data_IF_817120357217
#
_entry.id   IF_817120357217
#
_cell.length_a   1.000
_cell.length_b   1.000
_cell.length_c   1.000
_cell.angle_alpha   90.00
_cell.angle_beta   90.00
_cell.angle_gamma   90.00
#
_symmetry.space_group_name_H-M   'P 1'
#
loop_
_entity.id
_entity.type
_entity.pdbx_description
1 polymer ?
#
# COMPACT_ATOMS: atom_id res chain seq x y z
N UNK A 1 -1.41 -17.17 -33.61
CA UNK A 1 -1.59 -15.88 -33.25
C UNK A 1 -2.23 -15.82 -31.66
N UNK A 2 -1.62 -15.13 -30.78
CA UNK A 2 -2.51 -15.15 -29.39
C UNK A 2 -2.68 -13.76 -29.10
N UNK A 3 -4.16 -13.60 -29.28
CA UNK A 3 -4.24 -12.10 -29.20
C UNK A 3 -3.78 -11.57 -27.34
N UNK A 4 -2.89 -10.05 -27.76
CA UNK A 4 -2.41 -9.27 -26.76
C UNK A 4 -3.18 -9.35 -25.86
N UNK A 5 -4.09 -9.92 -24.81
CA UNK A 5 -4.67 -9.19 -23.89
C UNK A 5 -4.56 -8.51 -23.23
N UNK A 6 -4.64 -7.13 -23.34
CA UNK A 6 -4.14 -6.15 -22.18
C UNK A 6 -4.24 -6.31 -21.00
N UNK A 7 -3.60 -6.33 -20.45
CA UNK A 7 -3.68 -6.77 -19.00
C UNK A 7 -3.53 -5.66 -18.29
N UNK A 8 -4.65 -5.22 -17.69
CA UNK A 8 -5.18 -3.78 -16.80
C UNK A 8 -4.09 -3.70 -15.45
N UNK A 9 -3.44 -2.91 -15.56
CA UNK A 9 -1.81 -3.36 -14.46
C UNK A 9 -2.90 -2.81 -13.38
N UNK A 10 -2.65 -3.66 -12.32
CA UNK A 10 -3.20 -3.83 -10.80
C UNK A 10 -1.72 -4.11 -9.82
N UNK A 11 -2.08 -4.28 -8.73
CA UNK A 11 -1.30 -4.72 -7.58
C UNK A 11 -0.99 -5.90 -8.16
N UNK A 12 -1.57 -7.11 -8.61
CA UNK A 12 -0.85 -8.22 -8.42
C UNK A 12 -0.49 -8.62 -9.90
N UNK A 13 -0.62 -8.12 -10.53
CA UNK A 13 -0.23 -8.48 -12.30
C UNK A 13 1.16 -7.51 -12.19
N UNK A 14 1.82 -6.72 -11.24
CA UNK A 14 2.73 -5.97 -11.09
C UNK A 14 3.48 -6.64 -10.65
N UNK A 15 3.13 -7.35 -9.19
CA UNK A 15 4.26 -8.51 -8.62
C UNK A 15 4.27 -9.27 -9.03
N UNK A 16 3.41 -9.91 -10.05
CA UNK A 16 3.73 -10.99 -10.62
C UNK A 16 4.83 -11.17 -11.58
N UNK A 17 4.91 -9.58 -12.56
CA UNK A 17 5.62 -9.44 -13.54
C UNK A 17 7.41 -9.50 -12.90
N UNK A 18 7.25 -8.80 -12.48
CA UNK A 18 8.51 -8.95 -11.55
C UNK A 18 8.92 -9.94 -10.96
N UNK A 19 8.07 -11.01 -10.10
CA UNK A 19 8.18 -12.56 -10.07
C UNK A 19 8.46 -13.64 -10.74
N UNK A 20 8.45 -13.09 -12.18
CA UNK A 20 8.64 -13.49 -13.47
C UNK A 20 10.01 -13.17 -14.28
N UNK A 21 10.12 -11.29 -14.07
CA UNK A 21 11.53 -11.42 -14.62
C UNK A 21 12.78 -11.58 -13.52
N UNK A 22 12.29 -11.94 -12.40
CA UNK A 22 13.91 -12.22 -11.62
C UNK A 22 13.66 -13.82 -11.49
N UNK A 23 13.00 -14.68 -11.86
CA UNK A 23 12.56 -16.05 -11.23
C UNK A 23 12.28 -16.19 -9.86
N UNK A 24 11.52 -15.27 -9.08
CA UNK A 24 11.40 -15.60 -7.63
C UNK A 24 10.19 -16.59 -7.81
N UNK A 25 10.16 -17.53 -6.62
CA UNK A 25 9.35 -18.05 -6.30
C UNK A 25 8.69 -17.95 -5.27
N UNK A 26 7.41 -18.05 -4.62
CA UNK A 26 6.91 -17.44 -3.45
C UNK A 26 7.69 -17.71 -2.41
N UNK A 27 7.59 -18.87 -2.11
CA UNK A 27 8.98 -19.64 -1.04
C UNK A 27 9.75 -18.15 -1.32
N UNK A 28 10.71 -17.88 -1.94
CA UNK A 28 11.90 -16.99 -2.43
C UNK A 28 11.46 -15.35 -2.09
N UNK A 29 10.35 -15.06 -2.18
CA UNK A 29 9.47 -13.72 -2.08
C UNK A 29 9.63 -13.64 -0.67
N UNK A 30 8.99 -14.74 -0.07
CA UNK A 30 8.24 -15.27 1.32
C UNK A 30 9.65 -14.79 2.37
N UNK A 31 11.02 -15.82 2.09
CA UNK A 31 12.47 -15.22 2.66
C UNK A 31 12.51 -14.04 2.48
N UNK A 32 12.88 -13.23 1.37
CA UNK A 32 12.78 -12.18 1.44
C UNK A 32 12.31 -11.01 2.05
N UNK A 33 11.18 -11.02 2.03
CA UNK A 33 10.22 -10.07 2.56
C UNK A 33 9.81 -10.43 3.63
N UNK A 34 10.31 -11.10 5.05
CA UNK A 34 9.71 -12.02 5.77
C UNK A 34 7.71 -12.46 5.53
N UNK A 35 7.24 -12.02 4.67
CA UNK A 35 5.93 -12.57 4.66
C UNK A 35 5.58 -13.81 4.70
N UNK A 36 4.65 -14.36 5.28
CA UNK A 36 4.48 -16.22 5.32
C UNK A 36 4.03 -16.49 3.68
N UNK A 37 4.76 -17.88 3.67
CA UNK A 37 4.28 -17.83 2.21
C UNK A 37 2.57 -18.36 1.74
N UNK A 38 1.85 -18.75 2.62
CA UNK A 38 0.40 -19.11 2.78
C UNK A 38 0.01 -17.78 2.46
N UNK A 39 0.70 -15.79 3.02
CA UNK A 39 -0.16 -15.31 2.84
C UNK A 39 0.16 -14.27 1.36
N UNK A 40 1.34 -14.78 1.06
CA UNK A 40 1.57 -14.10 -0.21
C UNK A 40 0.79 -15.18 -1.63
N UNK A 41 0.38 -16.78 -0.86
CA UNK A 41 -0.45 -17.01 -1.84
C UNK A 41 -1.90 -16.64 -1.80
N UNK A 42 -2.16 -16.55 -0.51
CA UNK A 42 -3.79 -16.10 0.14
C UNK A 42 -3.50 -14.25 -0.81
N UNK A 43 -2.69 -13.45 -1.28
CA UNK A 43 -2.65 -12.23 -1.26
C UNK A 43 -2.88 -12.48 -3.58
N UNK A 44 -1.78 -13.00 -3.80
CA UNK A 44 -1.67 -13.16 -5.08
C UNK A 44 -2.41 -14.47 -6.21
N UNK A 45 -2.46 -15.45 -5.43
CA UNK A 45 -3.08 -16.90 -6.39
C UNK A 45 -4.47 -17.08 -5.84
N UNK A 46 -5.19 -16.35 -4.93
CA UNK A 46 -6.29 -16.63 -4.19
C UNK A 46 -7.38 -15.85 -5.33
N UNK A 47 -8.52 -17.22 -5.44
CA UNK A 47 -10.14 -15.76 -6.43
C UNK A 47 -11.33 -15.84 -5.30
N UNK A 48 -11.56 -14.39 -4.58
CA UNK A 48 -11.07 -13.34 -4.68
C UNK A 48 -9.62 -13.20 -3.45
N UNK A 49 -9.04 -12.77 -4.54
CA UNK A 49 -7.64 -12.64 -3.67
C UNK A 49 -8.01 -11.84 -2.31
N UNK A 50 -6.84 -11.78 -1.30
CA UNK A 50 -6.67 -11.48 0.05
C UNK A 50 -6.15 -9.93 -0.12
N UNK A 51 -6.69 -9.09 0.15
CA UNK A 51 -6.24 -7.49 0.57
C UNK A 51 -5.09 -7.47 0.94
N UNK A 52 -4.30 -6.77 0.42
CA UNK A 52 -3.00 -6.03 0.26
C UNK A 52 -2.98 -4.68 1.75
N UNK A 53 -2.21 -5.01 2.63
CA UNK A 53 -2.10 -3.78 3.81
C UNK A 53 -0.81 -2.81 2.91
N UNK A 54 -0.64 -1.36 3.48
CA UNK A 54 0.46 -0.93 2.68
C UNK A 54 1.74 -1.28 3.14
N UNK A 55 2.22 -1.99 4.38
CA UNK A 55 3.14 -2.44 4.83
C UNK A 55 3.67 -3.52 3.99
N UNK A 56 2.59 -4.36 3.40
CA UNK A 56 3.45 -5.49 1.86
C UNK A 56 3.84 -4.68 1.00
N UNK A 57 3.55 -3.52 0.64
CA UNK A 57 3.78 -2.92 -0.48
C UNK A 57 4.94 -2.52 -0.22
N UNK A 58 5.65 -1.94 0.90
CA UNK A 58 6.94 -1.42 1.03
C UNK A 58 7.41 -2.39 1.52
N UNK A 59 7.44 -3.48 1.79
CA UNK A 59 8.31 -4.59 1.99
C UNK A 59 8.76 -5.19 0.62
N UNK A 60 7.67 -5.25 -0.20
CA UNK A 60 7.75 -5.93 -1.90
C UNK A 60 8.51 -4.90 -2.33
N UNK A 61 8.37 -3.56 -2.70
CA UNK A 61 9.22 -2.42 -2.75
C UNK A 61 10.88 -2.53 -2.80
N UNK A 62 11.14 -3.00 -1.65
CA UNK A 62 12.64 -3.27 -0.87
C UNK A 62 13.38 -4.46 -1.73
N UNK A 63 12.12 -5.97 -1.51
CA UNK A 63 12.82 -6.74 -2.08
C UNK A 63 12.79 -7.07 -3.42
N UNK A 64 12.02 -6.37 -4.20
CA UNK A 64 12.20 -5.91 -5.25
C UNK A 64 13.16 -4.85 -6.06
N UNK A 65 13.63 -4.34 -5.07
CA UNK A 65 15.24 -2.86 -5.22
C UNK A 65 14.44 -1.78 -6.07
N UNK A 66 12.52 -1.65 -5.47
CA UNK A 66 11.90 -0.87 -5.89
C UNK A 66 11.72 0.64 -4.95
N UNK A 67 11.83 1.84 -5.49
CA UNK A 67 11.58 2.68 -4.61
C UNK A 67 10.72 2.75 -3.59
N UNK A 68 10.25 3.06 -2.07
CA UNK A 68 9.40 2.86 -1.66
C UNK A 68 7.94 4.18 -2.09
N UNK A 69 6.76 3.35 -2.04
CA UNK A 69 5.95 3.95 -3.01
C UNK A 69 5.53 3.51 -4.47
N UNK A 70 6.33 2.19 -4.77
CA UNK A 70 6.56 2.28 -6.35
C UNK A 70 4.99 2.12 -7.06
N UNK A 71 4.17 1.09 -6.13
CA UNK A 71 2.57 0.24 -6.18
C UNK A 71 1.97 1.31 -5.48
N UNK A 72 2.08 3.04 -5.04
CA UNK A 72 0.77 3.29 -4.08
C UNK A 72 -0.31 3.62 -4.85
N UNK A 73 0.13 4.19 -6.13
CA UNK A 73 -1.17 4.21 -7.08
C UNK A 73 -2.08 3.74 -7.33
N UNK A 74 -1.57 1.94 -7.37
CA UNK A 74 -2.68 1.02 -7.27
C UNK A 74 -3.12 0.52 -6.27
N UNK A 75 -2.73 1.01 -5.07
CA UNK A 75 -3.31 0.45 -3.56
C UNK A 75 -4.70 1.25 -3.72
N UNK A 76 -4.98 2.39 -4.20
CA UNK A 76 -6.23 3.54 -4.21
C UNK A 76 -7.49 2.06 -4.36
N UNK A 77 -7.26 1.46 -5.31
CA UNK A 77 -8.41 0.41 -5.13
C UNK A 77 -8.56 -0.61 -3.78
N UNK A 78 -7.41 -0.82 -3.08
CA UNK A 78 -7.90 -1.47 -2.05
C UNK A 78 -8.46 -0.91 -1.44
N UNK A 79 -8.02 0.53 -1.12
CA UNK A 79 -8.98 1.29 -0.09
C UNK A 79 -10.49 1.32 -0.15
N UNK A 80 -10.81 0.77 -1.42
CA UNK A 80 -12.87 0.84 -1.66
C UNK A 80 -12.78 -0.95 -1.74
N UNK A 81 -14.19 -1.22 -0.95
CA UNK A 81 -14.47 -2.26 -0.80
C UNK A 81 -15.63 -2.46 -1.04
N UNK A 82 -16.45 -2.76 -2.15
CA UNK A 82 -17.99 -2.79 -2.32
C UNK A 82 -18.65 -1.11 -2.27
N UNK A 83 -17.78 -0.17 -2.87
CA UNK A 83 -18.22 1.10 -2.88
C UNK A 83 -18.01 1.76 -1.06
N UNK A 84 -17.46 1.20 -0.03
CA UNK A 84 -17.05 1.79 1.12
C UNK A 84 -15.60 1.86 1.42
N UNK A 85 -15.20 2.91 1.36
CA UNK A 85 -14.38 3.04 2.31
C UNK A 85 -13.64 1.91 3.64
N UNK A 86 -12.44 1.49 3.38
CA UNK A 86 -11.77 0.53 4.53
C UNK A 86 -11.12 1.89 4.95
N UNK A 87 -11.38 2.04 6.58
CA UNK A 87 -10.83 2.86 7.28
C UNK A 87 -9.52 2.35 7.67
N UNK A 88 -9.12 0.87 8.03
CA UNK A 88 -8.33 -0.09 8.26
C UNK A 88 -7.20 0.41 6.98
N UNK A 89 -7.74 0.59 5.97
CA UNK A 89 -6.26 0.61 4.90
C UNK A 89 -6.19 2.12 4.47
N UNK A 90 -7.19 2.69 4.16
CA UNK A 90 -7.12 4.07 4.09
C UNK A 90 -5.96 5.17 5.05
N UNK A 91 -6.39 4.90 6.30
CA UNK A 91 -5.84 5.52 7.25
C UNK A 91 -4.36 5.37 6.96
N UNK A 92 -3.83 4.10 7.49
CA UNK A 92 -2.63 3.66 7.32
C UNK A 92 -1.66 4.11 5.56
N UNK A 93 -2.37 3.79 4.53
CA UNK A 93 -2.09 4.50 3.41
C UNK A 93 -1.82 6.18 3.45
N UNK A 94 -2.80 6.46 4.11
CA UNK A 94 -2.64 8.05 3.45
C UNK A 94 -1.22 8.64 4.79
N UNK A 95 -1.87 8.52 6.19
CA UNK A 95 -0.30 8.25 6.49
C UNK A 95 1.32 8.00 6.46
N UNK A 96 1.11 6.78 5.21
CA UNK A 96 2.61 6.50 4.55
C UNK A 96 2.99 7.20 3.84
N UNK A 97 1.86 7.72 3.24
CA UNK A 97 2.00 8.63 1.83
C UNK A 97 2.71 10.24 2.35
N UNK A 98 1.99 10.86 3.18
CA UNK A 98 2.99 11.94 3.83
C UNK A 98 4.44 11.27 4.24
N UNK A 99 4.45 10.14 4.99
CA UNK A 99 5.82 10.39 5.51
C UNK A 99 6.80 10.47 4.81
N UNK A 100 6.12 9.57 3.13
CA UNK A 100 7.56 9.32 1.68
C UNK A 100 7.05 10.20 1.18
N UNK A 101 7.09 11.62 1.32
CA UNK A 101 6.30 12.62 0.07
C UNK A 101 5.91 11.82 -0.79
N UNK A 102 4.77 11.25 -0.96
CA UNK A 102 3.80 10.97 -2.19
C UNK A 102 2.25 11.84 -1.94
N UNK A 103 2.59 12.26 -2.07
CA UNK A 103 1.39 14.13 -2.59
C UNK A 103 0.92 13.62 -3.67
N UNK A 104 0.99 12.98 -4.72
CA UNK A 104 0.29 12.76 -5.68
C UNK A 104 -0.67 12.18 -5.29
N UNK A 105 -0.11 10.76 -4.43
CA UNK A 105 -1.07 9.84 -3.91
C UNK A 105 -2.11 10.13 -3.33
N UNK A 106 -1.90 11.00 -2.23
CA UNK A 106 -3.05 11.81 -1.60
C UNK A 106 -3.77 12.51 -2.39
N UNK A 107 -3.79 13.04 -3.31
CA UNK A 107 -4.34 14.16 -4.04
C UNK A 107 -5.27 13.73 -5.03
N UNK A 108 -4.78 11.70 -5.40
CA UNK A 108 -5.41 10.55 -5.67
C UNK A 108 -6.41 10.33 -5.45
N UNK A 109 -6.54 10.43 -4.02
CA UNK A 109 -7.57 9.66 -3.40
C UNK A 109 -8.54 10.34 -2.46
N UNK A 110 -8.42 11.68 -2.08
CA UNK A 110 -8.55 12.77 -0.93
C UNK A 110 -10.08 13.26 -1.86
N UNK A 111 -9.82 13.60 -2.73
CA UNK A 111 -10.96 13.83 -3.33
C UNK A 111 -12.39 12.39 -3.33
N UNK A 112 -12.03 11.57 -3.68
CA UNK A 112 -12.86 10.15 -4.13
C UNK A 112 -13.40 10.11 -2.56
N UNK A 113 -12.63 10.59 -1.38
CA UNK A 113 -13.19 10.33 -0.01
C UNK A 113 -14.01 11.72 0.68
N UNK A 114 -13.83 12.89 0.04
CA UNK A 114 -14.75 13.86 0.21
C UNK A 114 -16.08 13.75 -0.40
N UNK A 115 -16.00 13.04 -1.58
CA UNK A 115 -17.56 12.80 -1.86
C UNK A 115 -18.84 12.28 -0.95
N UNK A 116 -18.09 11.66 0.50
CA UNK A 116 -19.32 11.41 1.34
C UNK A 116 -18.70 11.85 2.83
N UNK A 117 -19.67 12.84 3.36
CA UNK A 117 -19.00 13.81 4.30
C UNK A 117 -18.76 13.10 5.80
N UNK A 118 -19.40 11.82 5.81
CA UNK A 118 -18.79 10.35 6.89
C UNK A 118 -17.44 10.45 6.81
N UNK A 119 -16.89 10.29 5.76
CA UNK A 119 -15.07 10.02 5.82
C UNK A 119 -14.74 11.31 6.13
N UNK A 120 -15.26 12.98 6.37
CA UNK A 120 -14.23 13.64 6.96
C UNK A 120 -13.82 13.15 8.51
N UNK A 121 -14.04 12.28 8.66
CA UNK A 121 -13.97 11.30 10.34
C UNK A 121 -12.33 10.57 9.80
N UNK A 122 -11.86 10.04 8.75
CA UNK A 122 -10.98 9.91 8.42
C UNK A 122 -9.70 10.19 8.00
N UNK A 123 -9.98 11.77 7.38
CA UNK A 123 -8.96 12.87 7.17
C UNK A 123 -8.17 13.41 8.83
N UNK A 124 -9.73 13.18 9.63
CA UNK A 124 -9.07 13.47 11.17
C UNK A 124 -8.33 12.69 11.66
N UNK A 125 -8.40 11.40 11.17
CA UNK A 125 -7.87 10.37 12.35
C UNK A 125 -6.43 10.07 11.58
N UNK A 126 -6.25 10.81 10.25
CA UNK A 126 -4.87 11.19 9.34
C UNK A 126 -3.95 11.85 9.90
N UNK A 127 -4.71 13.37 10.01
CA UNK A 127 -3.84 14.50 11.07
C UNK A 127 -3.74 14.17 11.87
N UNK A 128 -4.36 13.74 12.62
CA UNK A 128 -3.76 13.19 14.18
C UNK A 128 -2.91 12.16 14.49
N UNK A 129 -2.73 11.10 14.00
CA UNK A 129 -1.70 10.19 13.76
C UNK A 129 -0.29 11.05 13.25
N UNK A 130 -0.40 11.64 12.31
CA UNK A 130 0.74 12.37 11.47
C UNK A 130 0.95 13.39 12.25
N UNK A 131 0.19 14.04 13.73
CA UNK A 131 0.49 15.04 14.35
C UNK A 131 1.40 14.72 15.86
N UNK A 132 0.85 13.17 16.35
CA UNK A 132 1.19 12.70 17.17
C UNK A 132 2.21 11.94 16.62
N UNK A 133 2.99 11.83 15.54
CA UNK A 133 3.92 10.99 15.11
C UNK A 133 4.80 12.06 15.32
N UNK A 134 4.63 13.22 14.85
CA UNK A 134 5.34 14.96 14.28
C UNK A 134 5.87 15.28 15.76
N UNK A 135 5.31 15.11 16.78
CA UNK A 135 5.74 15.28 18.25
C UNK A 135 6.71 14.56 19.37
N UNK A 136 6.31 13.18 19.05
CA UNK A 136 7.12 11.92 19.31
C UNK A 136 8.79 12.03 18.58
N UNK A 137 8.79 12.60 17.19
CA UNK A 137 10.00 13.03 16.48
C UNK A 137 11.01 14.37 16.95
N UNK A 138 9.85 15.05 17.49
CA UNK A 138 10.61 16.48 18.43
C UNK A 138 10.65 16.34 19.67
N UNK A 139 9.81 15.50 20.09
CA UNK A 139 10.38 15.30 21.74
C UNK A 139 12.27 14.36 22.06
N UNK A 140 11.92 13.25 21.41
CA UNK A 140 12.89 12.65 21.00
C UNK A 140 14.59 13.81 20.95
N UNK A 141 14.23 14.67 19.93
CA UNK A 141 15.87 15.67 20.06
C UNK A 141 15.70 16.57 21.15
N UNK A 142 14.96 16.41 22.08
CA UNK A 142 15.42 17.20 23.45
C UNK A 142 15.79 16.43 24.26
N UNK A 143 15.70 15.15 24.46
CA UNK A 143 16.10 14.32 25.41
C UNK A 143 17.66 13.86 25.31
N UNK A 144 18.70 14.31 24.27
CA UNK A 144 19.47 14.21 23.72
C UNK A 144 20.11 15.16 24.01
N UNK A 145 20.10 16.07 24.73
CA UNK A 145 21.09 17.32 24.72
C UNK A 145 21.13 17.27 26.58
#
# INVERSE_FOLDING_TARGET
>A
MQEGKIVQRSLRSEIEHHLKERGYTLTKLGEITGINQGVLSDILNRTPSRAMTIGHLDVLAVAFKQALGWLYELYVTECFVEGRVSRSRVIPYLVRCAEIGRQDCIELIVPNLLENQKNLSILFSVAEKLFATGNERSQSRFTSL
#
